data_IF_060814732724
#
_entry.id   IF_060814732724
#
_cell.length_a   1.000
_cell.length_b   1.000
_cell.length_c   1.000
_cell.angle_alpha   90.00
_cell.angle_beta   90.00
_cell.angle_gamma   90.00
#
_symmetry.space_group_name_H-M   'P 1'
#
loop_
_entity.id
_entity.type
_entity.pdbx_description
1 polymer ?
#
# COMPACT_ATOMS: atom_id res chain seq x y z
N UNK A 1 -10.32 15.59 -6.21
CA UNK A 1 -10.50 14.05 -6.88
C UNK A 1 -9.38 13.32 -7.08
N UNK A 2 -9.35 12.00 -7.04
CA UNK A 2 -8.00 11.46 -7.23
C UNK A 2 -8.45 10.12 -8.36
N UNK A 3 -8.03 9.79 -9.34
CA UNK A 3 -8.35 8.82 -10.87
C UNK A 3 -8.23 7.97 -10.54
N UNK A 4 -8.76 6.68 -11.08
CA UNK A 4 -8.41 4.96 -10.78
C UNK A 4 -7.16 5.19 -12.38
N UNK A 5 -5.70 4.95 -11.57
CA UNK A 5 -4.71 4.78 -12.42
C UNK A 5 -5.40 3.40 -13.18
N UNK A 6 -4.88 3.31 -14.36
CA UNK A 6 -5.38 1.90 -15.25
C UNK A 6 -6.29 1.29 -15.15
N UNK A 7 -7.22 1.95 -14.91
CA UNK A 7 -8.80 1.10 -14.07
C UNK A 7 -8.48 0.71 -12.46
N UNK A 8 -7.83 1.02 -11.82
CA UNK A 8 -7.03 0.42 -10.49
C UNK A 8 -6.67 -1.16 -10.71
N UNK A 9 -6.26 -1.83 -11.84
CA UNK A 9 -6.59 -3.09 -12.15
C UNK A 9 -5.04 -3.71 -11.73
N UNK A 10 -4.18 -2.95 -10.97
CA UNK A 10 -3.01 -3.18 -10.53
C UNK A 10 -2.60 -3.93 -9.16
N UNK A 11 -2.37 -5.36 -9.11
CA UNK A 11 -2.08 -5.80 -7.38
C UNK A 11 -1.71 -5.30 -6.67
N UNK A 12 -2.27 -5.65 -6.00
CA UNK A 12 -1.28 -4.75 -4.38
C UNK A 12 -1.11 -5.59 -3.35
N UNK A 13 0.29 -6.02 -3.46
CA UNK A 13 0.37 -7.18 -2.28
C UNK A 13 0.89 -6.56 -0.67
N UNK A 14 -0.24 -6.39 -0.50
CA UNK A 14 -0.52 -6.11 1.02
C UNK A 14 -0.04 -6.82 1.93
N UNK A 15 0.29 -6.99 3.31
CA UNK A 15 0.75 -7.22 4.09
C UNK A 15 0.36 -6.91 5.48
N UNK A 16 -0.41 -7.66 6.86
CA UNK A 16 -0.55 -7.42 8.05
C UNK A 16 0.91 -7.64 8.53
N UNK A 17 0.72 -6.27 9.58
CA UNK A 17 2.22 -5.49 9.93
C UNK A 17 2.75 -6.83 11.21
N UNK A 18 1.85 -8.06 11.99
CA UNK A 18 1.78 -9.38 12.36
C UNK A 18 2.26 -10.24 11.81
N UNK A 19 2.07 -10.55 10.49
CA UNK A 19 2.71 -11.72 9.48
C UNK A 19 4.24 -11.39 9.24
N UNK A 20 3.93 -9.85 9.16
CA UNK A 20 5.81 -9.43 8.56
C UNK A 20 6.60 -9.82 9.97
N UNK A 21 5.95 -9.66 11.66
CA UNK A 21 6.91 -9.89 12.46
C UNK A 21 7.09 -11.27 12.51
N UNK A 22 6.44 -12.01 12.49
CA UNK A 22 6.98 -13.55 11.98
C UNK A 22 7.29 -14.31 11.13
N UNK A 23 7.21 -13.38 9.67
CA UNK A 23 8.06 -13.43 8.67
C UNK A 23 10.08 -13.08 9.09
N UNK A 24 9.91 -11.99 9.77
CA UNK A 24 11.50 -11.35 10.86
C UNK A 24 11.44 -12.27 11.82
N UNK A 25 10.51 -12.79 12.65
CA UNK A 25 11.34 -13.75 13.51
C UNK A 25 11.87 -15.35 13.00
N UNK A 26 11.07 -15.90 11.69
CA UNK A 26 11.56 -16.29 11.39
C UNK A 26 13.02 -17.02 10.28
N UNK A 27 12.87 -15.92 9.96
CA UNK A 27 14.16 -15.06 8.98
C UNK A 27 15.40 -15.09 9.77
N UNK A 28 15.01 -14.67 11.36
CA UNK A 28 16.58 -14.85 12.31
C UNK A 28 16.91 -16.00 13.03
N UNK A 29 15.73 -16.72 12.75
CA UNK A 29 15.90 -18.32 13.11
C UNK A 29 16.12 -19.35 11.97
N UNK A 30 16.43 -19.08 10.93
CA UNK A 30 16.73 -19.56 9.52
C UNK A 30 17.93 -20.35 9.41
N UNK A 31 18.53 -21.15 9.18
CA UNK A 31 19.73 -21.88 9.45
C UNK A 31 19.47 -21.70 7.88
N UNK A 32 21.37 -21.70 7.30
CA UNK A 32 21.89 -21.94 5.57
C UNK A 32 21.38 -20.77 4.88
N UNK A 33 20.61 -19.65 5.60
CA UNK A 33 21.25 -18.74 4.80
C UNK A 33 22.19 -17.98 4.11
N UNK A 34 22.04 -17.47 2.93
CA UNK A 34 23.80 -16.84 2.50
C UNK A 34 23.63 -15.41 3.51
N UNK A 35 24.97 -14.84 3.10
CA UNK A 35 24.94 -13.35 3.78
C UNK A 35 24.31 -12.55 3.14
N UNK A 36 23.65 -12.59 2.31
CA UNK A 36 22.49 -11.59 1.89
C UNK A 36 21.01 -12.21 1.29
N UNK A 37 19.99 -12.82 2.05
CA UNK A 37 19.04 -13.29 1.44
C UNK A 37 17.84 -12.63 1.55
N UNK A 38 17.40 -12.20 0.53
CA UNK A 38 15.82 -11.43 0.15
C UNK A 38 14.44 -12.60 0.03
N UNK A 39 13.79 -11.60 0.43
CA UNK A 39 12.42 -12.26 0.72
C UNK A 39 11.27 -11.33 0.42
N UNK A 40 10.71 -11.59 -0.47
CA UNK A 40 9.08 -10.78 -0.31
C UNK A 40 8.15 -11.66 0.25
N UNK A 41 7.64 -10.91 1.47
CA UNK A 41 6.57 -11.08 2.85
C UNK A 41 5.18 -10.21 1.96
N UNK A 42 4.13 -11.20 1.75
CA UNK A 42 3.11 -11.09 1.44
C UNK A 42 1.91 -11.34 1.74
N UNK A 43 0.50 -11.05 1.95
CA UNK A 43 -0.26 -11.37 2.64
C UNK A 43 -0.92 -13.07 2.06
N UNK A 44 -1.96 -13.20 1.77
CA UNK A 44 -2.33 -14.66 1.17
C UNK A 44 -2.76 -14.72 -0.08
N UNK A 45 -3.83 -13.03 -0.44
CA UNK A 45 -4.01 -12.86 -1.48
C UNK A 45 -3.19 -11.43 -2.35
N UNK A 46 -3.69 -10.90 -3.80
CA UNK A 46 -3.25 -9.95 -4.20
C UNK A 46 -4.46 -9.17 -4.97
N UNK A 47 -5.17 -8.90 -4.16
CA UNK A 47 -6.56 -8.01 -4.05
C UNK A 47 -5.82 -6.76 -5.37
N UNK A 48 -6.50 -6.17 -6.39
CA UNK A 48 -6.36 -5.29 -7.24
C UNK A 48 -6.78 -3.79 -6.01
N UNK A 49 -6.17 -2.81 -6.69
CA UNK A 49 -6.44 -1.95 -5.84
C UNK A 49 -7.90 -0.90 -6.35
N UNK A 50 -8.66 -1.55 -7.16
CA UNK A 50 -9.86 -1.24 -7.56
C UNK A 50 -10.81 -1.83 -6.15
N UNK A 51 -10.40 -3.46 -5.81
CA UNK A 51 -11.31 -4.14 -4.87
C UNK A 51 -10.87 -3.76 -3.60
N UNK A 52 -10.07 -2.66 -2.97
CA UNK A 52 -9.42 -2.33 -1.79
C UNK A 52 -10.19 -0.96 -1.85
N UNK A 53 -10.12 -0.09 -2.27
CA UNK A 53 -10.63 0.81 -2.85
C UNK A 53 -12.31 0.86 -2.54
N UNK A 54 -13.06 -0.06 -3.53
CA UNK A 54 -14.44 -0.29 -2.92
C UNK A 54 -14.61 -0.90 -1.33
N UNK A 55 -13.66 -1.65 -0.97
CA UNK A 55 -13.92 -2.53 0.16
C UNK A 55 -13.82 -1.27 1.48
N UNK A 56 -12.60 -0.13 0.95
CA UNK A 56 -12.93 0.81 2.05
C UNK A 56 -14.09 2.06 1.68
N UNK A 57 -14.82 1.64 0.84
CA UNK A 57 -16.20 2.96 0.45
C UNK A 57 -16.79 1.67 1.09
N UNK A 58 -16.90 0.85 1.28
CA UNK A 58 -18.06 0.07 1.56
C UNK A 58 -18.18 -0.20 3.12
N UNK A 59 -16.89 0.32 3.79
CA UNK A 59 -16.39 -0.14 4.91
C UNK A 59 -16.90 1.49 6.11
N UNK A 60 -16.14 2.37 5.12
CA UNK A 60 -16.50 3.90 5.63
C UNK A 60 -17.24 5.02 4.82
N UNK A 61 -17.99 4.92 4.00
CA UNK A 61 -18.40 5.92 2.83
C UNK A 61 -18.08 6.49 2.63
N UNK A 62 -16.13 6.15 2.00
CA UNK A 62 -15.45 7.58 1.74
C UNK A 62 -15.34 7.41 0.22
N UNK A 63 -15.43 8.28 -0.68
CA UNK A 63 -16.00 8.63 -2.11
C UNK A 63 -15.54 8.10 -3.21
N UNK A 64 -15.85 7.45 -4.07
CA UNK A 64 -15.11 6.16 -5.20
C UNK A 64 -14.76 7.78 -5.68
N UNK A 65 -13.61 7.32 -6.72
CA UNK A 65 -12.96 7.79 -8.68
C UNK A 65 -14.15 7.80 -8.99
N UNK A 66 -14.24 9.02 -9.43
CA UNK A 66 -15.26 8.76 -10.18
C UNK A 66 -14.72 8.70 -11.97
N UNK A 67 -13.87 8.94 -12.48
CA UNK A 67 -12.76 8.41 -13.68
C UNK A 67 -11.40 8.28 -13.79
N UNK A 68 -11.30 7.46 -14.62
CA UNK A 68 -9.88 6.74 -14.83
C UNK A 68 -9.07 7.54 -16.16
N UNK A 69 -7.36 7.04 -15.51
CA UNK A 69 -6.36 7.77 -16.53
C UNK A 69 -5.51 6.60 -16.82
N UNK A 70 -5.19 6.43 -18.04
CA UNK A 70 -4.34 5.54 -18.60
C UNK A 70 -2.79 5.82 -17.86
N UNK A 71 -2.08 4.37 -17.67
CA UNK A 71 -0.91 4.75 -16.81
C UNK A 71 0.34 5.20 -17.38
N UNK A 72 0.42 5.92 -18.41
CA UNK A 72 1.33 6.82 -19.15
C UNK A 72 0.74 8.81 -18.63
N UNK A 73 -0.58 8.59 -18.62
CA UNK A 73 -1.37 9.68 -18.15
C UNK A 73 -1.00 9.99 -16.48
N UNK A 74 -0.89 9.13 -15.67
CA UNK A 74 -0.19 9.21 -14.58
C UNK A 74 1.47 9.94 -14.48
N UNK A 75 1.82 8.95 -15.26
CA UNK A 75 3.44 9.59 -15.18
C UNK A 75 3.87 11.18 -15.84
N UNK A 76 2.87 11.25 -17.11
CA UNK A 76 3.04 12.67 -17.18
C UNK A 76 2.85 13.59 -16.41
N UNK A 77 1.57 13.38 -15.73
CA UNK A 77 1.03 14.30 -14.05
C UNK A 77 1.66 14.68 -12.98
N UNK A 78 2.72 13.34 -12.86
CA UNK A 78 3.56 13.30 -11.75
C UNK A 78 4.54 14.15 -12.24
N UNK A 79 5.33 13.58 -13.44
CA UNK A 79 6.69 14.54 -14.11
C UNK A 79 5.86 16.19 -13.70
N UNK A 80 4.57 16.88 -14.13
CA UNK A 80 4.41 17.92 -13.99
C UNK A 80 4.93 18.06 -12.28
N UNK A 81 3.97 17.51 -11.87
CA UNK A 81 3.79 18.21 -10.33
C UNK A 81 5.49 18.28 -9.69
N UNK A 82 6.50 17.11 -10.18
CA UNK A 82 7.70 16.93 -9.79
C UNK A 82 8.71 18.34 -9.90
N UNK A 83 8.08 18.48 -11.33
CA UNK A 83 8.77 20.08 -12.03
C UNK A 83 8.29 21.36 -11.40
N UNK A 84 7.21 21.49 -10.84
CA UNK A 84 6.15 22.46 -10.30
C UNK A 84 6.73 22.32 -8.95
N UNK A 85 7.47 21.55 -8.43
CA UNK A 85 7.34 21.13 -7.05
C UNK A 85 8.36 22.40 -6.56
N UNK A 86 9.32 22.65 -7.10
CA UNK A 86 10.57 23.48 -6.73
C UNK A 86 9.98 25.47 -6.36
N UNK A 87 9.04 24.86 -7.05
CA UNK A 87 8.04 26.31 -7.25
C UNK A 87 7.08 26.65 -6.01
N UNK A 88 6.29 25.49 -5.57
CA UNK A 88 5.29 25.49 -4.48
C UNK A 88 5.42 24.69 -3.57
N UNK A 89 5.51 25.88 -2.17
CA UNK A 89 5.80 25.28 -1.14
C UNK A 89 4.83 23.54 -0.63
N UNK A 90 5.53 23.31 -0.50
CA UNK A 90 5.13 21.40 -0.13
C UNK A 90 5.65 20.22 -0.52
N UNK A 91 5.10 18.96 -0.23
CA UNK A 91 5.46 17.87 -1.12
C UNK A 91 4.80 17.60 -2.17
N UNK A 92 4.67 17.05 -3.53
CA UNK A 92 4.10 16.94 -4.77
C UNK A 92 2.94 15.93 -3.81
N UNK A 93 2.05 15.97 -4.53
CA UNK A 93 0.88 14.80 -4.41
C UNK A 93 1.01 13.37 -4.48
N UNK A 94 1.85 13.86 -6.57
CA UNK A 94 1.92 12.79 -6.90
C UNK A 94 3.62 13.02 -7.75
N UNK A 95 4.03 11.80 -7.46
CA UNK A 95 5.21 11.59 -8.12
C UNK A 95 5.19 10.32 -9.23
N UNK A 96 6.39 10.22 -9.81
CA UNK A 96 7.10 9.22 -10.46
C UNK A 96 7.21 7.75 -9.59
N UNK A 97 7.47 8.19 -9.13
CA UNK A 97 7.97 7.14 -7.64
C UNK A 97 6.42 6.53 -7.61
N UNK A 98 5.40 7.23 -6.70
CA UNK A 98 4.30 6.73 -6.16
C UNK A 98 3.68 6.06 -7.36
N UNK A 99 3.88 6.83 -8.96
CA UNK A 99 2.93 5.75 -9.80
C UNK A 99 3.40 4.53 -10.00
N UNK A 100 5.11 4.33 -9.90
CA UNK A 100 6.50 3.52 -10.24
C UNK A 100 5.12 2.39 -9.01
N UNK A 101 5.04 3.00 -8.02
CA UNK A 101 4.92 1.79 -6.40
C UNK A 101 3.37 1.18 -6.55
N UNK A 102 2.38 2.08 -7.39
CA UNK A 102 1.09 1.46 -7.38
C UNK A 102 0.97 0.98 -8.94
N UNK A 103 2.32 0.50 -10.05
CA UNK A 103 1.65 -0.65 -10.65
C UNK A 103 1.71 -2.01 -10.80
N UNK A 104 1.14 -3.06 -11.23
CA UNK A 104 1.04 -4.08 -11.04
C UNK A 104 1.89 -5.28 -10.60
N UNK A 105 2.23 -5.05 -9.21
CA UNK A 105 3.40 -6.14 -8.53
C UNK A 105 2.95 -7.78 -8.14
N UNK A 106 3.32 -8.41 -9.11
CA UNK A 106 3.39 -9.67 -8.20
C UNK A 106 4.47 -10.22 -7.54
N UNK A 107 4.59 -10.21 -6.52
CA UNK A 107 5.57 -10.86 -5.53
C UNK A 107 5.25 -11.82 -4.84
N UNK A 108 5.32 -13.01 -5.49
CA UNK A 108 4.94 -13.98 -4.26
C UNK A 108 5.52 -14.31 -3.45
N UNK A 109 5.47 -14.71 -2.25
CA UNK A 109 6.21 -15.58 -1.28
C UNK A 109 6.73 -17.13 -0.98
N UNK A 110 6.83 -17.12 -2.03
CA UNK A 110 7.08 -18.89 -2.46
C UNK A 110 8.44 -19.14 -2.20
N UNK A 111 9.72 -18.28 -1.93
CA UNK A 111 10.83 -18.13 -1.49
C UNK A 111 10.80 -18.01 -0.13
N UNK A 112 10.09 -17.49 0.64
CA UNK A 112 9.91 -17.13 2.06
C UNK A 112 9.68 -18.44 2.47
N UNK A 113 7.85 -19.13 1.63
CA UNK A 113 7.61 -20.23 2.11
C UNK A 113 8.51 -21.31 2.46
N UNK A 114 9.39 -21.53 1.22
CA UNK A 114 10.49 -22.66 1.01
C UNK A 114 11.34 -22.79 2.14
N UNK A 115 12.22 -21.37 2.35
CA UNK A 115 13.40 -21.74 3.25
C UNK A 115 12.89 -21.43 4.55
N UNK A 116 12.05 -20.08 4.63
CA UNK A 116 11.55 -19.70 6.05
C UNK A 116 10.40 -20.42 7.10
N UNK A 117 9.40 -21.16 5.94
CA UNK A 117 8.46 -22.18 6.79
C UNK A 117 7.00 -20.69 6.42
N UNK A 118 7.23 -19.64 6.11
CA UNK A 118 6.50 -18.68 6.16
C UNK A 118 5.49 -19.07 5.43
N UNK A 119 4.25 -18.54 6.56
CA UNK A 119 2.84 -19.03 6.03
C UNK A 119 2.03 -17.60 6.36
N UNK A 120 1.02 -16.83 5.37
CA UNK A 120 0.53 -15.75 5.71
C UNK A 120 -0.69 -15.97 6.50
N UNK A 121 -1.16 -15.46 7.30
CA UNK A 121 -2.43 -15.88 7.91
C UNK A 121 -3.73 -15.03 8.00
N UNK A 122 -3.44 -13.88 7.83
CA UNK A 122 -3.96 -12.62 8.14
C UNK A 122 -4.31 -12.34 6.43
N UNK A 123 -6.25 -11.97 5.89
CA UNK A 123 -6.12 -11.83 4.88
C UNK A 123 -6.30 -10.51 4.68
N UNK A 124 -6.05 -9.64 3.52
CA UNK A 124 -6.24 -8.28 3.55
C UNK A 124 -7.21 -7.21 3.85
N UNK A 125 -8.15 -7.88 3.88
CA UNK A 125 -9.78 -7.41 4.17
C UNK A 125 -9.79 -7.32 6.35
N UNK A 126 -9.28 -7.93 6.70
CA UNK A 126 -8.89 -8.20 7.96
C UNK A 126 -8.21 -6.75 8.59
N UNK A 127 -6.59 -7.21 7.80
CA UNK A 127 -6.09 -6.76 7.86
C UNK A 127 -6.40 -4.45 7.84
N UNK A 128 -6.71 -4.41 6.79
CA UNK A 128 -7.53 -3.00 6.43
C UNK A 128 -8.90 -2.56 7.63
N UNK A 129 -9.42 -3.71 7.60
CA UNK A 129 -10.46 -3.55 9.10
C UNK A 129 -9.88 -3.62 10.59
N UNK A 130 -9.01 -3.85 10.90
CA UNK A 130 -7.60 -3.06 12.03
C UNK A 130 -7.50 -2.06 11.91
N UNK A 131 -6.89 -1.74 10.64
CA UNK A 131 -6.00 -0.94 10.37
C UNK A 131 -7.49 0.57 10.29
N UNK A 132 -8.53 0.47 10.32
CA UNK A 132 -9.83 1.53 9.98
C UNK A 132 -10.30 1.71 11.65
N UNK A 133 -10.14 0.45 12.24
CA UNK A 133 -10.73 0.31 13.97
C UNK A 133 -9.38 1.24 14.35
N UNK A 134 -8.34 1.32 14.34
CA UNK A 134 -7.48 2.05 14.98
C UNK A 134 -7.41 3.58 14.76
N UNK A 135 -7.36 3.60 13.52
CA UNK A 135 -7.74 5.16 12.45
C UNK A 135 -9.10 5.59 13.51
N UNK A 136 -10.07 5.17 13.74
CA UNK A 136 -10.99 5.56 13.82
C UNK A 136 -11.10 6.38 15.60
N UNK A 137 -10.34 5.22 16.10
CA UNK A 137 -10.09 5.31 17.42
C UNK A 137 -9.09 6.63 17.80
N UNK A 138 -8.56 7.22 16.45
CA UNK A 138 -7.93 8.55 16.33
C UNK A 138 -8.17 9.48 15.39
N UNK A 139 -9.73 9.44 15.31
CA UNK A 139 -10.75 10.37 15.18
C UNK A 139 -10.99 10.39 13.36
N UNK A 140 -10.65 9.63 12.82
CA UNK A 140 -11.01 9.60 11.22
C UNK A 140 -12.16 8.81 11.71
N UNK A 141 -13.04 9.11 10.32
CA UNK A 141 -13.11 10.18 9.13
C UNK A 141 -13.02 11.25 9.12
N UNK A 142 -13.53 11.83 10.46
CA UNK A 142 -13.98 13.15 10.59
C UNK A 142 -12.99 13.99 10.46
N UNK A 143 -11.35 14.06 10.81
CA UNK A 143 -10.06 14.27 10.87
C UNK A 143 -9.76 14.17 9.13
N UNK A 144 -9.50 15.37 8.43
CA UNK A 144 -8.55 15.21 7.24
C UNK A 144 -7.42 14.18 7.47
N UNK A 145 -6.98 13.04 6.07
CA UNK A 145 -5.81 12.51 5.96
C UNK A 145 -4.67 13.37 5.70
N UNK A 146 -5.34 14.63 5.53
CA UNK A 146 -4.24 15.85 4.74
C UNK A 146 -4.05 16.89 5.84
N UNK A 147 -4.42 16.62 6.78
CA UNK A 147 -3.56 17.54 7.73
C UNK A 147 -3.07 16.54 8.52
N UNK A 148 -1.38 16.31 8.14
CA UNK A 148 -0.53 15.72 7.97
C UNK A 148 0.24 16.34 8.96
N UNK A 149 0.34 17.79 9.13
CA UNK A 149 0.69 18.51 10.61
C UNK A 149 0.51 17.68 12.09
N UNK A 150 -0.15 17.24 12.42
CA UNK A 150 -0.48 16.34 13.49
C UNK A 150 0.04 15.12 14.02
N UNK A 151 0.69 14.48 12.96
CA UNK A 151 1.51 13.23 12.97
C UNK A 151 2.83 13.24 13.37
N UNK A 152 3.54 14.51 13.27
CA UNK A 152 5.20 14.35 13.61
C UNK A 152 5.13 15.51 14.89
N UNK A 153 4.11 16.09 15.26
CA UNK A 153 4.12 17.04 16.45
C UNK A 153 4.02 16.10 17.54
N UNK A 154 3.97 14.92 18.03
CA UNK A 154 4.16 14.00 18.72
C UNK A 154 5.39 13.64 19.71
#
# INVERSE_FOLDING_TARGET
MVPWVAGGKARVPLVDGRDLGVAFALATQADGLNNFTSFNICGPSFPTMREIVNFIHDETGAPLPHFGVPLSGAYIFAWLMEKINPLIPGDPFLTRAIVYLGEDWYAPSDLAKKRLGYEPKIDWKTAIKRQLEDMEKQGYPRTSLVDGTRWWAR
#
